data_IF_824323963199
#
_entry.id   IF_824323963199
#
_cell.length_a   1.000
_cell.length_b   1.000
_cell.length_c   1.000
_cell.angle_alpha   90.00
_cell.angle_beta   90.00
_cell.angle_gamma   90.00
#
_symmetry.space_group_name_H-M   'P 1'
#
loop_
_entity.id
_entity.type
_entity.pdbx_description
1 polymer ?
#
# COMPACT_ATOMS: atom_id res chain seq x y z
N UNK A 1 -62.19 -6.77 58.57
CA UNK A 1 -60.78 -7.23 57.72
C UNK A 1 -60.05 -6.26 57.07
N UNK A 2 -59.02 -5.98 57.51
CA UNK A 2 -57.87 -5.04 57.23
C UNK A 2 -57.13 -5.37 56.02
N UNK A 3 -57.43 -4.28 55.32
CA UNK A 3 -57.24 -4.44 53.80
C UNK A 3 -55.70 -3.39 53.81
N UNK A 4 -54.71 -4.12 53.44
CA UNK A 4 -53.57 -4.10 53.85
C UNK A 4 -53.05 -2.86 52.00
N UNK A 5 -52.38 -1.26 52.05
CA UNK A 5 -52.14 -0.72 51.72
C UNK A 5 -50.58 -0.94 51.15
N UNK A 6 -50.48 -1.62 50.33
CA UNK A 6 -48.68 -1.61 49.53
C UNK A 6 -48.34 0.01 48.98
N UNK A 7 -47.45 0.63 49.44
CA UNK A 7 -46.92 1.69 48.87
C UNK A 7 -45.84 1.18 48.30
N UNK A 8 -45.63 1.27 46.91
CA UNK A 8 -44.63 1.31 45.58
C UNK A 8 -43.88 2.26 45.97
N UNK A 9 -42.03 2.42 46.50
CA UNK A 9 -41.40 3.43 46.46
C UNK A 9 -40.61 3.24 44.87
N UNK A 10 -41.15 4.40 44.04
CA UNK A 10 -40.03 4.45 43.03
C UNK A 10 -38.77 4.95 42.88
N UNK A 11 -37.84 4.26 42.91
CA UNK A 11 -36.36 4.47 42.34
C UNK A 11 -36.40 4.85 41.33
N UNK A 12 -36.08 6.35 41.62
CA UNK A 12 -35.60 7.14 40.44
C UNK A 12 -34.39 6.91 39.67
N UNK A 13 -33.90 5.84 38.61
CA UNK A 13 -32.82 6.05 37.76
C UNK A 13 -32.13 7.26 37.50
N UNK A 14 -31.09 7.22 37.91
CA UNK A 14 -29.99 8.63 37.57
C UNK A 14 -29.48 8.14 36.28
N UNK A 15 -29.95 8.44 34.78
CA UNK A 15 -29.22 8.90 34.16
C UNK A 15 -27.73 9.32 33.83
N UNK A 16 -27.01 9.09 34.33
CA UNK A 16 -25.24 9.23 34.11
C UNK A 16 -25.41 9.21 32.17
N UNK A 17 -25.20 10.79 32.38
CA UNK A 17 -24.61 11.07 30.38
C UNK A 17 -22.92 10.65 30.57
N UNK A 18 -22.79 9.11 30.09
CA UNK A 18 -21.81 8.78 29.60
C UNK A 18 -21.07 9.86 28.43
N UNK A 19 -20.35 10.89 28.88
CA UNK A 19 -19.82 11.64 28.07
C UNK A 19 -18.70 10.50 27.39
N UNK A 20 -18.87 10.16 26.11
CA UNK A 20 -17.47 9.65 25.80
C UNK A 20 -16.47 10.39 25.43
N UNK A 21 -15.38 10.34 26.36
CA UNK A 21 -14.03 11.51 25.77
C UNK A 21 -13.90 11.17 24.08
N UNK A 22 -13.22 11.77 23.06
CA UNK A 22 -12.81 11.29 21.96
C UNK A 22 -12.14 10.57 22.41
N UNK A 23 -11.81 9.44 21.66
CA UNK A 23 -11.14 8.16 21.80
C UNK A 23 -9.41 8.48 20.93
N UNK A 24 -8.81 9.05 21.34
CA UNK A 24 -7.23 9.54 20.69
C UNK A 24 -6.98 7.77 19.72
N UNK A 25 -7.51 7.95 19.17
CA UNK A 25 -7.15 6.59 18.14
C UNK A 25 -5.39 6.54 18.09
N UNK A 26 -4.74 5.71 19.78
CA UNK A 26 -3.44 5.68 19.85
C UNK A 26 -3.51 4.61 18.58
N UNK A 27 -2.42 5.13 17.82
CA UNK A 27 -2.02 4.54 16.35
C UNK A 27 -0.71 3.86 16.92
N UNK A 28 -1.24 2.57 17.48
CA UNK A 28 -0.34 1.08 17.64
C UNK A 28 0.84 0.77 16.51
N UNK A 29 0.90 0.91 15.49
CA UNK A 29 1.59 0.56 14.02
C UNK A 29 2.73 1.95 14.30
N UNK A 30 2.41 2.75 14.39
CA UNK A 30 3.33 4.03 14.70
C UNK A 30 4.09 3.70 15.50
N UNK A 31 3.85 3.51 16.76
CA UNK A 31 4.66 2.92 18.24
C UNK A 31 5.15 1.69 17.49
N UNK A 32 4.49 1.30 16.99
CA UNK A 32 5.66 -0.74 16.63
C UNK A 32 7.00 0.13 15.80
N UNK A 33 6.70 0.86 14.70
CA UNK A 33 7.64 1.67 13.79
C UNK A 33 8.69 2.30 14.14
N UNK A 34 8.06 3.07 14.98
CA UNK A 34 9.01 3.71 15.73
C UNK A 34 10.17 3.27 16.68
N UNK A 35 9.99 1.89 17.57
CA UNK A 35 10.63 0.72 18.28
C UNK A 35 11.79 -0.13 16.84
N UNK A 36 10.49 -0.17 15.99
CA UNK A 36 11.94 -0.70 14.58
C UNK A 36 12.73 0.38 14.22
N UNK A 37 12.67 1.25 14.55
CA UNK A 37 13.22 2.15 13.64
C UNK A 37 14.74 2.21 14.75
N UNK A 38 14.15 2.67 16.03
CA UNK A 38 15.08 2.86 17.24
C UNK A 38 16.22 1.21 17.18
N UNK A 39 15.20 0.42 17.37
CA UNK A 39 16.33 -1.01 17.41
C UNK A 39 17.27 -1.45 15.94
N UNK A 40 16.66 -0.32 14.75
CA UNK A 40 17.80 -0.74 13.59
C UNK A 40 18.70 0.40 13.79
N UNK A 41 18.82 1.30 14.37
CA UNK A 41 19.47 2.55 14.77
C UNK A 41 20.34 1.39 15.79
N UNK A 42 20.71 1.17 16.82
CA UNK A 42 20.80 0.89 18.04
C UNK A 42 21.87 -0.94 17.18
N UNK A 43 21.16 -1.29 16.45
CA UNK A 43 21.99 -2.54 16.28
C UNK A 43 23.40 -2.11 14.93
N UNK A 44 22.76 -0.58 14.59
CA UNK A 44 24.12 0.25 13.27
C UNK A 44 25.24 0.77 14.45
N UNK A 45 24.85 1.19 15.24
CA UNK A 45 25.76 1.63 16.23
C UNK A 45 27.36 1.38 16.05
N UNK A 46 27.12 0.29 16.22
CA UNK A 46 28.92 -0.51 16.17
C UNK A 46 29.27 -0.84 14.65
N UNK A 47 28.31 -0.66 13.39
CA UNK A 47 28.58 -1.36 11.66
C UNK A 47 28.57 0.43 11.42
N UNK A 48 29.59 1.34 11.83
CA UNK A 48 29.33 2.43 11.01
C UNK A 48 30.79 2.25 10.03
N UNK A 49 31.44 1.55 10.16
CA UNK A 49 32.34 1.29 8.69
C UNK A 49 31.93 0.16 7.30
N UNK A 50 30.94 -0.28 7.44
CA UNK A 50 30.32 -1.22 6.58
C UNK A 50 29.73 0.03 5.40
N UNK A 51 29.99 -0.96 3.84
CA UNK A 51 29.46 -0.17 3.21
C UNK A 51 27.84 -0.11 2.94
N UNK A 52 26.93 -0.59 3.65
CA UNK A 52 25.35 -0.24 4.06
C UNK A 52 25.83 0.13 5.49
N UNK A 53 25.02 1.65 6.19
CA UNK A 53 25.17 2.13 7.10
C UNK A 53 23.59 3.09 7.63
N UNK A 54 23.27 3.50 8.57
CA UNK A 54 22.35 4.06 8.78
C UNK A 54 22.45 5.64 7.95
N UNK A 55 23.89 6.27 8.03
CA UNK A 55 23.95 7.42 7.33
C UNK A 55 23.55 7.23 5.60
N UNK A 56 23.63 6.19 4.63
CA UNK A 56 23.69 5.94 3.42
C UNK A 56 22.38 5.02 3.17
N UNK A 57 21.61 4.15 4.00
CA UNK A 57 20.67 3.33 3.53
C UNK A 57 19.33 4.33 3.47
N UNK A 58 18.64 3.75 2.20
CA UNK A 58 17.95 4.53 1.66
C UNK A 58 16.25 4.70 2.43
N UNK A 59 15.71 5.69 2.65
CA UNK A 59 14.83 5.93 3.74
C UNK A 59 13.52 5.82 2.88
N UNK A 60 12.47 4.59 3.07
CA UNK A 60 11.19 4.21 2.18
C UNK A 60 10.24 5.07 3.22
N UNK A 61 9.17 6.14 2.33
CA UNK A 61 8.44 6.92 2.95
C UNK A 61 6.73 6.39 2.44
N UNK A 62 6.31 6.50 3.45
CA UNK A 62 4.14 6.85 2.94
C UNK A 62 3.93 7.91 2.18
N UNK A 63 3.39 7.12 0.71
CA UNK A 63 3.10 8.46 -0.43
C UNK A 63 2.46 9.58 -0.05
N UNK A 64 1.76 9.46 0.73
CA UNK A 64 0.75 10.51 1.45
C UNK A 64 1.98 11.39 2.03
N UNK A 65 3.18 11.26 2.75
CA UNK A 65 3.87 12.04 3.21
C UNK A 65 5.29 12.36 2.06
N UNK A 66 5.25 12.39 0.90
CA UNK A 66 5.55 12.72 -0.10
C UNK A 66 5.09 14.57 -0.21
N UNK A 67 6.09 15.19 -1.27
CA UNK A 67 5.27 16.63 -1.63
C UNK A 67 4.67 15.95 -3.12
N UNK A 68 4.04 16.79 -3.83
CA UNK A 68 3.58 16.90 -4.84
C UNK A 68 5.10 16.34 -5.99
N UNK A 69 6.07 17.45 -5.84
CA UNK A 69 7.54 17.05 -6.58
C UNK A 69 7.78 15.64 -6.33
N UNK A 70 7.76 15.31 -5.51
CA UNK A 70 8.28 13.94 -4.88
C UNK A 70 7.43 12.69 -5.16
N UNK A 71 6.56 12.91 -5.47
CA UNK A 71 5.31 12.05 -6.19
C UNK A 71 5.65 11.99 -8.04
N UNK A 72 5.83 13.23 -8.44
CA UNK A 72 5.57 13.64 -9.51
C UNK A 72 7.23 12.84 -10.12
N UNK A 73 8.02 12.74 -9.62
CA UNK A 73 9.04 12.60 -9.66
C UNK A 73 9.34 10.71 -10.16
N UNK A 74 8.26 10.31 -8.65
CA UNK A 74 8.51 8.91 -8.81
C UNK A 74 7.23 8.44 -10.14
N UNK A 75 6.60 9.04 -10.46
CA UNK A 75 5.49 8.77 -11.38
C UNK A 75 5.89 8.95 -12.72
N UNK A 76 6.67 9.43 -12.97
CA UNK A 76 7.96 9.95 -14.05
C UNK A 76 8.89 9.21 -14.57
N UNK A 77 9.55 8.35 -13.34
CA UNK A 77 10.58 7.07 -13.67
C UNK A 77 9.47 6.30 -13.41
N UNK A 78 8.61 6.15 -13.39
CA UNK A 78 7.63 4.74 -13.52
C UNK A 78 7.14 4.91 -15.27
N UNK A 79 6.77 5.87 -15.67
CA UNK A 79 6.38 6.28 -17.02
C UNK A 79 8.07 5.72 -18.41
N UNK A 80 9.05 6.88 -17.61
CA UNK A 80 10.55 5.90 -17.97
C UNK A 80 10.54 4.19 -18.24
N UNK A 81 9.87 3.80 -17.15
CA UNK A 81 10.15 2.43 -17.82
C UNK A 81 9.12 1.82 -18.09
N UNK A 82 7.99 2.30 -18.23
CA UNK A 82 6.95 2.12 -19.26
C UNK A 82 6.78 2.59 -21.14
N UNK A 83 8.01 3.42 -21.10
CA UNK A 83 8.23 3.91 -22.26
C UNK A 83 9.73 3.34 -22.59
N UNK A 84 10.75 2.81 -21.86
CA UNK A 84 11.92 2.13 -22.27
C UNK A 84 12.14 1.15 -22.77
N UNK A 85 12.62 0.45 -23.55
CA UNK A 85 12.71 -0.89 -24.54
C UNK A 85 12.91 -2.34 -23.51
N UNK A 86 12.03 -3.03 -23.65
CA UNK A 86 12.24 -4.27 -23.01
C UNK A 86 14.06 -4.65 -22.76
N UNK A 87 14.55 -5.08 -21.86
CA UNK A 87 15.49 -6.09 -21.41
C UNK A 87 15.61 -7.48 -21.15
N UNK A 88 14.36 -8.42 -21.55
CA UNK A 88 14.14 -9.55 -21.32
C UNK A 88 14.52 -10.58 -22.87
N UNK A 89 14.75 -11.78 -22.85
CA UNK A 89 14.87 -12.39 -23.84
C UNK A 89 13.46 -12.30 -24.83
N UNK A 90 13.55 -12.06 -25.97
CA UNK A 90 12.15 -12.31 -26.85
C UNK A 90 11.59 -13.85 -26.38
N UNK A 91 12.70 -14.93 -26.68
CA UNK A 91 12.16 -16.40 -26.70
C UNK A 91 11.48 -16.65 -25.36
N UNK A 92 12.00 -16.09 -23.94
CA UNK A 92 11.43 -15.95 -22.81
C UNK A 92 9.99 -15.12 -22.54
N UNK A 93 10.11 -14.09 -22.83
CA UNK A 93 9.12 -13.08 -22.68
C UNK A 93 8.87 -12.30 -24.09
N UNK A 94 7.68 -13.32 -25.12
CA UNK A 94 7.36 -12.35 -26.13
C UNK A 94 6.51 -11.09 -26.47
N UNK A 95 5.93 -11.24 -24.70
CA UNK A 95 4.68 -10.04 -24.88
C UNK A 95 5.44 -9.03 -24.62
N UNK A 96 6.75 -8.83 -23.82
CA UNK A 96 7.46 -7.88 -23.26
C UNK A 96 7.62 -6.81 -24.17
N UNK A 97 7.10 -5.52 -23.91
CA UNK A 97 7.33 -4.51 -24.64
C UNK A 97 8.61 -3.53 -24.39
N UNK A 98 7.82 -3.47 -22.96
CA UNK A 98 9.04 -1.91 -22.18
C UNK A 98 9.25 -2.63 -20.95
N UNK A 99 10.64 -2.03 -20.10
CA UNK A 99 11.08 -2.33 -19.02
C UNK A 99 10.34 -2.32 -17.92
N UNK A 100 9.34 -2.09 -17.60
CA UNK A 100 7.99 -2.25 -16.74
C UNK A 100 7.99 -3.66 -17.25
N UNK A 101 7.64 -3.95 -18.46
CA UNK A 101 7.62 -5.34 -18.74
C UNK A 101 8.56 -6.90 -18.31
N UNK A 102 9.07 -6.36 -18.64
CA UNK A 102 10.40 -7.21 -17.76
C UNK A 102 10.04 -7.89 -16.53
N UNK A 103 9.83 -6.92 -15.33
CA UNK A 103 9.48 -7.40 -13.97
C UNK A 103 8.16 -8.31 -14.34
N UNK A 104 7.06 -7.63 -14.72
CA UNK A 104 5.73 -8.13 -15.01
C UNK A 104 6.34 -9.95 -15.74
N UNK A 105 6.60 -10.14 -16.62
CA UNK A 105 6.81 -11.01 -16.81
C UNK A 105 7.77 -11.82 -15.37
N UNK A 106 8.42 -11.58 -15.40
CA UNK A 106 9.25 -12.59 -14.15
C UNK A 106 8.51 -12.98 -13.15
N UNK A 107 7.74 -11.97 -12.71
CA UNK A 107 6.35 -11.76 -11.81
C UNK A 107 5.71 -13.38 -12.16
N UNK A 108 5.35 -13.42 -13.39
CA UNK A 108 3.79 -13.95 -14.29
C UNK A 108 4.81 -15.47 -13.60
N UNK A 109 6.06 -15.85 -14.47
CA UNK A 109 6.65 -17.14 -14.66
C UNK A 109 7.06 -17.71 -13.37
N UNK A 110 7.34 -16.63 -12.15
CA UNK A 110 7.78 -17.17 -10.97
C UNK A 110 6.46 -17.11 -10.34
N UNK A 111 5.08 -17.00 -10.12
CA UNK A 111 4.25 -16.58 -9.02
C UNK A 111 4.01 -17.80 -8.57
N UNK A 112 4.05 -19.35 -9.41
CA UNK A 112 3.62 -20.61 -7.93
C UNK A 112 4.66 -21.15 -7.46
N UNK A 113 5.85 -20.42 -7.67
CA UNK A 113 7.13 -20.43 -6.67
C UNK A 113 7.29 -19.17 -5.48
N UNK A 114 6.64 -18.40 -6.10
CA UNK A 114 6.43 -17.02 -4.85
C UNK A 114 5.32 -17.08 -3.92
N UNK A 115 4.70 -17.29 -4.02
CA UNK A 115 3.35 -17.04 -3.49
C UNK A 115 3.14 -18.28 -2.63
N UNK A 116 2.97 -18.01 -1.30
CA UNK A 116 2.79 -19.60 -0.44
C UNK A 116 3.86 -20.35 0.06
N UNK A 117 5.07 -19.89 -0.26
CA UNK A 117 6.01 -20.53 -0.19
C UNK A 117 7.19 -19.79 0.53
N UNK A 118 8.02 -20.34 1.49
CA UNK A 118 8.96 -19.82 2.24
C UNK A 118 9.75 -19.24 1.91
N UNK A 119 9.97 -18.38 0.78
CA UNK A 119 10.96 -17.49 -0.13
C UNK A 119 9.76 -16.47 -0.85
N UNK A 120 8.46 -16.30 0.45
CA UNK A 120 7.64 -15.42 -0.14
C UNK A 120 8.04 -13.98 0.33
N UNK A 121 8.34 -14.11 1.37
CA UNK A 121 8.88 -12.18 2.03
C UNK A 121 10.11 -12.21 1.54
N UNK A 122 11.29 -12.26 1.20
CA UNK A 122 12.78 -12.32 0.79
C UNK A 122 12.62 -12.46 -0.76
N UNK A 123 11.78 -12.89 -1.16
CA UNK A 123 11.99 -12.86 -2.94
C UNK A 123 10.82 -11.58 -3.03
N UNK A 124 10.16 -11.32 -2.94
CA UNK A 124 9.45 -9.69 -3.12
C UNK A 124 10.58 -8.15 -2.25
N UNK A 125 11.00 -8.77 -1.41
CA UNK A 125 11.75 -7.64 -0.97
C UNK A 125 12.67 -7.61 -1.98
N UNK A 126 13.66 -8.09 -2.42
CA UNK A 126 13.98 -8.34 -3.41
C UNK A 126 13.97 -7.54 -4.80
N UNK A 127 12.46 -8.04 -4.54
CA UNK A 127 11.74 -7.78 -6.36
C UNK A 127 11.53 -5.80 -6.48
N UNK A 128 11.13 -5.51 -5.49
CA UNK A 128 10.75 -4.48 -4.86
C UNK A 128 11.65 -3.59 -4.73
N UNK A 129 12.96 -4.04 -4.55
CA UNK A 129 14.46 -3.52 -4.48
C UNK A 129 14.81 -3.36 -5.79
N UNK A 130 15.23 -4.49 -6.34
CA UNK A 130 15.69 -4.73 -7.88
C UNK A 130 14.66 -3.61 -9.15
N UNK A 131 13.35 -3.57 -8.85
CA UNK A 131 12.75 -2.45 -9.51
C UNK A 131 12.92 -0.72 -8.76
N UNK A 132 13.06 -0.71 -7.73
CA UNK A 132 13.61 0.21 -7.07
C UNK A 132 15.29 0.99 -8.12
N UNK A 133 16.30 -0.25 -7.67
CA UNK A 133 17.49 0.01 -8.54
C UNK A 133 17.07 0.32 -10.29
N UNK A 134 15.74 0.01 -10.97
CA UNK A 134 15.83 0.09 -12.55
C UNK A 134 15.51 1.26 -12.49
N UNK A 135 14.55 1.41 -11.59
CA UNK A 135 14.08 3.49 -11.42
C UNK A 135 14.93 4.54 -11.45
N UNK A 136 15.74 3.81 -10.70
CA UNK A 136 16.89 4.85 -10.32
C UNK A 136 17.98 4.92 -11.10
N UNK A 137 18.88 3.45 -11.69
CA UNK A 137 19.69 3.58 -12.61
C UNK A 137 19.92 3.79 -13.84
N UNK A 138 18.21 3.67 -14.36
CA UNK A 138 17.68 3.54 -15.72
C UNK A 138 16.91 4.92 -16.23
N UNK A 139 15.93 5.37 -15.10
CA UNK A 139 15.08 6.28 -15.00
C UNK A 139 15.73 7.28 -14.66
N UNK A 140 16.66 7.49 -13.96
CA UNK A 140 17.35 8.77 -13.30
C UNK A 140 16.40 8.99 -11.63
N UNK A 141 15.66 8.15 -11.09
CA UNK A 141 15.01 8.51 -10.02
C UNK A 141 15.89 8.74 -8.88
N UNK A 142 15.98 9.92 -7.65
CA UNK A 142 16.80 9.96 -6.90
C UNK A 142 15.92 9.63 -5.44
N UNK A 143 14.59 9.51 -5.77
CA UNK A 143 13.77 9.15 -4.35
C UNK A 143 14.25 7.76 -4.02
N UNK A 144 13.52 6.86 -3.28
CA UNK A 144 13.18 5.64 -2.62
C UNK A 144 11.99 5.04 -3.06
N UNK A 145 11.93 3.86 -3.13
CA UNK A 145 10.41 3.20 -3.18
C UNK A 145 9.44 3.77 -2.24
N UNK A 146 8.15 4.31 -2.48
CA UNK A 146 7.10 4.59 -1.28
C UNK A 146 6.44 3.34 -1.10
N UNK A 147 5.46 3.31 0.24
CA UNK A 147 4.66 2.47 -0.07
C UNK A 147 3.66 3.61 0.36
N UNK A 148 2.14 2.37 0.64
CA UNK A 148 0.97 2.70 0.55
C UNK A 148 0.63 2.04 1.84
N UNK A 149 0.28 3.00 2.91
CA UNK A 149 -0.29 2.81 4.31
C UNK A 149 -2.00 2.42 3.74
N UNK A 150 -2.30 1.21 4.01
CA UNK A 150 -4.01 0.28 3.58
C UNK A 150 -4.70 1.06 4.77
N UNK A 151 -4.39 1.06 6.18
CA UNK A 151 -5.04 2.06 7.52
C UNK A 151 -5.30 3.20 7.20
N UNK A 152 -4.79 4.08 6.57
CA UNK A 152 -5.03 5.72 6.43
C UNK A 152 -6.31 5.70 5.89
N UNK A 153 -7.16 4.69 4.67
CA UNK A 153 -8.35 4.88 3.80
C UNK A 153 -8.86 3.31 3.71
N UNK A 154 -8.96 2.71 4.58
CA UNK A 154 -9.46 1.44 4.28
C UNK A 154 -11.23 1.34 4.66
N UNK A 155 -12.00 2.79 5.09
CA UNK A 155 -13.92 3.10 4.93
C UNK A 155 -13.53 3.55 3.30
N UNK A 156 -12.70 4.24 3.07
CA UNK A 156 -13.16 4.47 1.23
C UNK A 156 -11.63 4.76 0.51
N UNK A 157 -11.26 3.95 -0.08
CA UNK A 157 -10.04 3.44 -0.53
C UNK A 157 -10.10 4.43 -1.88
N UNK A 158 -11.24 5.18 -2.13
CA UNK A 158 -11.22 6.50 -3.35
C UNK A 158 -11.00 8.00 -3.12
N UNK A 159 -10.82 7.89 -1.41
CA UNK A 159 -9.95 8.91 -0.55
C UNK A 159 -8.77 9.03 -0.76
N UNK A 160 -7.67 7.70 -1.14
CA UNK A 160 -6.48 7.47 -0.72
C UNK A 160 -5.71 8.36 -1.89
N UNK A 161 -4.52 9.39 -1.51
CA UNK A 161 -4.26 9.68 -2.39
C UNK A 161 -3.20 8.82 -3.35
N UNK A 162 -3.32 7.82 -3.45
CA UNK A 162 -2.50 6.78 -4.33
C UNK A 162 -3.56 6.55 -5.15
N UNK A 163 -4.68 6.68 -5.37
CA UNK A 163 -5.70 6.38 -6.22
C UNK A 163 -6.63 7.07 -6.32
N UNK A 164 -6.95 8.89 -5.87
CA UNK A 164 -7.38 9.90 -6.05
C UNK A 164 -7.83 10.29 -7.60
N UNK A 165 -6.93 9.42 -8.54
CA UNK A 165 -7.43 10.26 -10.14
C UNK A 165 -6.42 11.36 -10.51
N UNK A 166 -5.74 11.97 -9.54
CA UNK A 166 -4.98 13.21 -9.50
C UNK A 166 -3.67 13.45 -10.57
N UNK A 167 -3.11 14.30 -10.78
CA UNK A 167 -1.60 14.14 -11.50
C UNK A 167 -0.68 13.74 -10.97
N UNK A 168 -0.70 13.06 -9.17
CA UNK A 168 0.07 13.02 -7.90
C UNK A 168 -0.56 11.61 -7.27
N UNK A 169 -1.34 10.91 -8.30
CA UNK A 169 -1.99 9.51 -7.97
C UNK A 169 -0.93 8.32 -8.81
N UNK A 170 -1.44 6.91 -8.42
CA UNK A 170 -0.83 5.88 -9.13
C UNK A 170 -1.92 6.15 -10.56
N UNK A 171 -2.63 6.66 -11.21
CA UNK A 171 -4.28 7.14 -11.48
C UNK A 171 -5.34 6.64 -10.27
N UNK A 172 -6.70 6.77 -11.51
CA UNK A 172 -7.78 6.70 -10.32
C UNK A 172 -8.40 5.53 -10.86
N UNK A 173 -9.67 5.76 -10.32
CA UNK A 173 -10.40 4.55 -10.60
C UNK A 173 -10.92 4.35 -12.04
N UNK A 174 -11.01 2.82 -12.37
CA UNK A 174 -11.88 2.27 -13.79
C UNK A 174 -12.85 3.40 -14.69
N UNK A 175 -13.35 3.26 -15.44
CA UNK A 175 -14.62 3.49 -15.69
C UNK A 175 -15.90 2.46 -15.49
N UNK A 176 -17.16 2.93 -15.13
CA UNK A 176 -17.46 1.57 -14.81
C UNK A 176 -18.44 1.16 -15.45
N UNK A 177 -17.80 -0.40 -14.99
CA UNK A 177 -18.09 -1.42 -15.99
C UNK A 177 -19.17 -2.34 -14.98
N UNK A 178 -20.66 -2.95 -15.29
CA UNK A 178 -21.29 -4.16 -14.57
C UNK A 178 -20.65 -5.29 -14.98
N UNK A 179 -20.21 -5.73 -13.81
CA UNK A 179 -19.60 -6.84 -13.44
C UNK A 179 -20.39 -7.98 -12.12
N UNK A 180 -19.97 -9.69 -11.92
CA UNK A 180 -20.33 -9.67 -10.93
C UNK A 180 -19.55 -10.20 -9.47
N UNK A 181 -18.61 -9.01 -9.68
CA UNK A 181 -17.87 -9.78 -8.63
C UNK A 181 -16.58 -10.38 -8.99
N UNK A 182 -15.88 -11.33 -7.88
CA UNK A 182 -15.07 -11.86 -7.97
C UNK A 182 -14.98 -13.37 -6.52
N UNK A 183 -14.08 -14.47 -6.86
CA UNK A 183 -14.10 -15.08 -5.36
C UNK A 183 -12.54 -15.27 -5.44
N UNK A 184 -11.95 -15.12 -4.27
CA UNK A 184 -10.76 -15.93 -3.56
C UNK A 184 -10.50 -16.84 -2.73
N UNK A 185 -9.68 -17.63 -2.22
CA UNK A 185 -9.80 -18.29 -0.92
C UNK A 185 -10.37 -19.98 -1.51
N UNK A 186 -9.68 -19.78 -2.84
CA UNK A 186 -10.58 -21.32 -3.78
C UNK A 186 -11.65 -21.50 -3.85
N UNK A 187 -12.62 -20.41 -4.29
CA UNK A 187 -13.74 -20.05 -4.12
C UNK A 187 -14.55 -19.60 -3.11
N UNK A 188 -14.24 -19.74 -1.29
CA UNK A 188 -14.97 -19.57 -0.46
C UNK A 188 -15.10 -18.50 -0.01
N UNK A 189 -14.61 -17.37 -0.57
CA UNK A 189 -14.54 -15.90 -0.21
C UNK A 189 -15.32 -14.91 -1.58
N UNK A 190 -16.23 -14.48 -1.38
CA UNK A 190 -16.89 -13.31 -2.59
C UNK A 190 -16.07 -11.83 -2.18
N UNK A 191 -16.00 -11.38 -3.35
CA UNK A 191 -15.49 -9.93 -3.06
C UNK A 191 -16.15 -9.31 -4.29
N UNK A 192 -17.13 -8.12 -3.80
CA UNK A 192 -17.90 -7.53 -4.87
C UNK A 192 -17.11 -6.90 -5.65
N UNK A 193 -17.76 -6.15 -6.91
CA UNK A 193 -17.22 -5.48 -7.88
C UNK A 193 -16.76 -4.23 -8.18
N UNK A 194 -17.20 -3.58 -6.63
CA UNK A 194 -16.47 -1.58 -6.75
C UNK A 194 -17.59 -1.31 -7.40
N UNK A 195 -16.72 0.12 -8.17
CA UNK A 195 -17.45 1.58 -8.77
C UNK A 195 -16.81 1.39 -10.09
N UNK A 196 -15.76 0.57 -10.07
CA UNK A 196 -15.00 1.01 -11.47
C UNK A 196 -15.11 -0.67 -12.53
N UNK A 197 -14.47 -0.96 -13.17
CA UNK A 197 -14.13 -1.91 -13.93
C UNK A 197 -14.00 -2.37 -15.43
N UNK A 198 -13.42 -0.84 -15.86
CA UNK A 198 -13.69 -0.91 -17.33
C UNK A 198 -11.78 -0.21 -17.00
N UNK A 199 -11.27 0.51 -18.18
CA UNK A 199 -10.08 1.35 -18.14
C UNK A 199 -10.05 2.54 -17.17
N UNK A 200 -8.63 2.57 -16.73
CA UNK A 200 -8.58 3.87 -15.81
C UNK A 200 -8.54 5.22 -16.81
N UNK A 201 -9.99 6.21 -15.62
CA UNK A 201 -10.65 7.24 -16.66
C UNK A 201 -9.47 8.71 -16.46
N UNK A 202 -8.50 8.83 -15.74
CA UNK A 202 -8.18 9.98 -14.96
C UNK A 202 -6.49 9.48 -14.36
N UNK A 203 -5.56 10.73 -14.01
CA UNK A 203 -4.05 10.52 -13.80
C UNK A 203 -3.04 9.86 -15.05
N UNK A 204 -1.94 10.38 -14.24
CA UNK A 204 -0.49 9.39 -15.19
C UNK A 204 -0.67 8.50 -16.30
N UNK A 205 -1.14 7.76 -15.65
CA UNK A 205 -1.37 6.30 -16.31
C UNK A 205 -2.57 5.74 -17.32
N UNK A 206 -3.07 6.90 -17.26
CA UNK A 206 -4.19 6.74 -18.80
C UNK A 206 -3.81 6.57 -19.78
N UNK A 207 -4.25 5.90 -20.46
CA UNK A 207 -3.84 5.47 -21.83
C UNK A 207 -5.42 5.78 -22.91
#
# INVERSE_FOLDING_TARGET
MYSATIVAAAVGLLSATVVASPAETHDILADLQDRAMAALADSSAGNKRSSCNIFNARYRRDWESFSSEEKKNYINAVQCMLTSPSKSDPEFAPGARNRYDDFVAVHINQTTQIHGTGNFLTWHRYFVWAYEEALRNECGYKGAQPYWNWLKNQDDLTKSSVFDGSDTSLSGDGTYLKHNGSVSGAGAIFLPSGKGGGCVSTGPFKK
#
